data_IF_145288764183
#
_entry.id   IF_145288764183
#
_cell.length_a   1.000
_cell.length_b   1.000
_cell.length_c   1.000
_cell.angle_alpha   90.00
_cell.angle_beta   90.00
_cell.angle_gamma   90.00
#
_symmetry.space_group_name_H-M   'P 1'
#
loop_
_entity.id
_entity.type
_entity.pdbx_description
1 polymer ?
#
# COMPACT_ATOMS: atom_id res chain seq x y z
N UNK A 1 -45.46 17.26 29.96
CA UNK A 1 -44.69 17.77 28.70
C UNK A 1 -43.12 17.80 28.52
N UNK A 2 -42.61 16.73 28.50
CA UNK A 2 -41.05 16.37 29.01
C UNK A 2 -40.05 16.83 28.51
N UNK A 3 -39.03 17.63 28.65
CA UNK A 3 -37.58 17.51 28.10
C UNK A 3 -36.54 16.28 28.02
N UNK A 4 -36.23 15.70 26.83
CA UNK A 4 -35.24 14.93 27.17
C UNK A 4 -33.94 15.39 26.27
N UNK A 5 -33.31 15.54 27.24
CA UNK A 5 -31.46 15.87 27.04
C UNK A 5 -30.89 14.41 26.42
N UNK A 6 -29.82 15.18 25.05
CA UNK A 6 -29.37 14.29 24.15
C UNK A 6 -27.80 14.29 25.10
N UNK A 7 -27.86 12.92 25.61
CA UNK A 7 -26.42 12.61 26.04
C UNK A 7 -25.67 12.24 24.93
N UNK A 8 -23.94 12.98 25.18
CA UNK A 8 -22.89 12.51 24.44
C UNK A 8 -22.48 11.48 24.56
N UNK A 9 -22.09 10.81 23.53
CA UNK A 9 -21.52 9.66 23.69
C UNK A 9 -19.90 9.92 23.93
N UNK A 10 -19.32 10.41 24.37
CA UNK A 10 -17.87 10.49 24.66
C UNK A 10 -17.45 9.77 25.67
N UNK A 11 -16.75 8.06 25.10
CA UNK A 11 -16.62 7.06 25.72
C UNK A 11 -15.85 6.09 24.79
N UNK A 12 -14.31 5.73 24.96
CA UNK A 12 -14.13 4.72 24.33
C UNK A 12 -12.75 5.05 23.31
N UNK A 13 -12.23 6.14 23.23
CA UNK A 13 -10.70 6.44 22.93
C UNK A 13 -9.64 5.62 23.61
N UNK A 14 -10.16 5.10 24.98
CA UNK A 14 -8.86 5.01 25.89
C UNK A 14 -8.15 3.93 26.34
N UNK A 15 -8.37 2.43 25.27
CA UNK A 15 -7.71 1.89 25.04
C UNK A 15 -5.80 1.29 24.28
N UNK A 16 -6.13 2.55 23.70
CA UNK A 16 -4.91 2.55 22.88
C UNK A 16 -3.80 3.19 22.74
N UNK A 17 -4.24 4.18 24.06
CA UNK A 17 -3.34 5.45 24.44
C UNK A 17 -1.95 4.94 25.21
N UNK A 18 -1.96 3.88 25.54
CA UNK A 18 -0.87 2.95 26.24
C UNK A 18 0.96 2.72 25.30
N UNK A 19 0.64 3.48 24.29
CA UNK A 19 1.86 2.78 23.21
C UNK A 19 2.93 3.83 23.22
N UNK A 20 3.10 4.71 24.02
CA UNK A 20 4.48 5.85 23.78
C UNK A 20 5.33 5.52 25.03
N UNK A 21 5.77 4.14 25.44
CA UNK A 21 6.56 3.84 26.85
C UNK A 21 7.15 2.08 26.00
N UNK A 22 8.23 2.84 25.26
CA UNK A 22 9.84 1.70 25.04
C UNK A 22 10.51 2.05 26.49
N UNK A 23 10.15 1.29 27.56
CA UNK A 23 10.90 1.92 28.43
C UNK A 23 11.93 0.45 28.63
N UNK A 24 13.32 0.65 27.74
CA UNK A 24 15.17 0.68 28.13
C UNK A 24 15.35 1.79 29.08
N UNK A 25 15.69 1.35 30.06
CA UNK A 25 15.88 2.55 30.94
C UNK A 25 17.68 2.83 30.58
N UNK A 26 17.42 4.44 30.81
CA UNK A 26 18.73 5.15 30.54
C UNK A 26 18.46 6.37 30.88
N UNK A 27 18.43 6.89 31.97
CA UNK A 27 18.75 8.70 32.31
C UNK A 27 18.50 9.61 31.79
N UNK A 28 17.32 10.26 31.83
CA UNK A 28 16.86 11.59 31.19
C UNK A 28 18.14 12.73 31.05
N UNK A 29 18.39 12.78 29.46
CA UNK A 29 18.43 13.93 28.99
C UNK A 29 17.90 14.18 28.20
N UNK A 30 17.94 15.43 27.76
CA UNK A 30 16.85 15.45 26.66
C UNK A 30 17.48 14.83 24.91
N UNK A 31 16.21 13.84 24.65
CA UNK A 31 16.82 13.67 23.60
C UNK A 31 16.28 13.85 21.79
N UNK A 32 15.60 14.52 22.22
CA UNK A 32 15.38 15.47 20.99
C UNK A 32 16.05 16.22 20.04
N UNK A 33 17.33 16.74 20.70
CA UNK A 33 18.76 16.81 19.69
C UNK A 33 19.31 16.20 19.00
N UNK A 34 19.46 15.19 19.40
CA UNK A 34 20.32 13.51 19.48
C UNK A 34 20.06 13.08 17.99
N UNK A 35 18.70 12.94 18.29
CA UNK A 35 17.41 12.37 16.98
C UNK A 35 17.60 12.89 15.95
N UNK A 36 17.51 14.38 16.01
CA UNK A 36 17.14 15.30 14.88
C UNK A 36 18.51 15.50 14.17
N UNK A 37 19.88 15.52 14.92
CA UNK A 37 20.94 15.48 14.14
C UNK A 37 21.50 14.31 13.75
N UNK A 38 20.98 12.65 14.00
CA UNK A 38 21.23 11.39 13.39
C UNK A 38 20.03 11.34 12.32
N UNK A 39 19.04 12.25 12.55
CA UNK A 39 18.03 12.44 11.21
C UNK A 39 18.73 12.74 10.15
N UNK A 40 19.45 14.36 9.95
CA UNK A 40 19.82 15.22 8.52
C UNK A 40 20.94 14.63 8.56
N UNK A 41 21.86 13.79 9.47
CA UNK A 41 22.84 12.89 9.16
C UNK A 41 22.60 11.81 7.61
N UNK A 42 21.47 11.35 8.23
CA UNK A 42 21.17 10.08 7.31
C UNK A 42 20.57 10.70 6.40
N UNK A 43 19.47 11.76 6.21
CA UNK A 43 19.33 12.31 4.98
C UNK A 43 20.47 12.91 3.83
N UNK A 44 21.39 13.23 4.45
CA UNK A 44 22.89 13.62 3.75
C UNK A 44 23.32 12.69 3.02
N UNK A 45 23.35 11.36 4.05
CA UNK A 45 23.65 9.89 4.01
C UNK A 45 23.14 8.97 2.34
N UNK A 46 21.61 8.94 2.51
CA UNK A 46 21.23 8.80 1.44
C UNK A 46 21.07 9.29 0.22
N UNK A 47 21.04 11.07 0.24
CA UNK A 47 21.51 11.74 -0.77
C UNK A 47 22.75 11.54 -1.52
N UNK A 48 23.77 11.31 -0.99
CA UNK A 48 25.43 10.96 -1.09
C UNK A 48 25.22 9.55 -1.72
N UNK A 49 24.50 8.81 -1.31
CA UNK A 49 24.90 7.80 -1.81
C UNK A 49 23.51 7.15 -3.22
N UNK A 50 22.48 7.90 -3.24
CA UNK A 50 22.11 8.29 -4.56
C UNK A 50 21.85 8.86 -5.80
N UNK A 51 23.21 9.91 -5.43
CA UNK A 51 23.55 10.71 -6.59
C UNK A 51 25.17 10.05 -6.75
N UNK A 52 25.71 9.88 -5.81
CA UNK A 52 27.35 9.21 -6.41
C UNK A 52 26.93 8.36 -7.62
N UNK A 53 28.50 7.84 -7.57
CA UNK A 53 29.04 6.96 -8.60
C UNK A 53 28.88 5.55 -8.87
N UNK A 54 28.54 5.38 -7.46
CA UNK A 54 28.27 3.64 -7.42
C UNK A 54 27.02 3.43 -8.27
N UNK A 55 26.97 2.07 -9.10
CA UNK A 55 26.10 1.29 -9.95
C UNK A 55 25.09 0.99 -8.90
N UNK A 56 24.04 0.95 -9.60
CA UNK A 56 22.59 0.32 -8.96
C UNK A 56 23.06 -1.12 -8.21
N UNK A 57 23.65 -1.78 -9.18
CA UNK A 57 24.18 -3.31 -8.98
C UNK A 57 25.12 -3.33 -7.93
N UNK A 58 25.88 -2.80 -7.44
CA UNK A 58 26.93 -2.08 -6.55
C UNK A 58 26.36 -2.15 -5.07
N UNK A 59 25.56 -1.45 -5.03
CA UNK A 59 24.56 -0.57 -3.73
C UNK A 59 23.88 -1.42 -3.50
N UNK A 60 23.17 -2.40 -4.70
CA UNK A 60 22.16 -3.65 -4.38
C UNK A 60 23.15 -4.45 -3.18
N UNK A 61 24.45 -4.90 -3.84
CA UNK A 61 25.66 -5.97 -3.24
C UNK A 61 25.61 -5.50 -1.67
N UNK A 62 26.07 -4.18 -1.66
CA UNK A 62 26.31 -3.78 0.02
C UNK A 62 25.45 -3.34 0.79
N UNK A 63 23.62 -3.58 0.17
CA UNK A 63 23.28 -3.80 0.98
C UNK A 63 22.34 -4.91 1.25
N UNK A 64 22.56 -5.89 0.47
CA UNK A 64 22.72 -7.19 0.95
C UNK A 64 23.41 -7.96 2.27
N UNK A 65 24.57 -7.36 1.76
CA UNK A 65 25.48 -7.42 3.04
C UNK A 65 25.17 -7.08 4.41
N UNK A 66 24.94 -6.00 4.35
CA UNK A 66 24.11 -5.40 5.46
C UNK A 66 22.91 -5.50 6.02
N UNK A 67 22.00 -6.40 5.56
CA UNK A 67 20.83 -7.10 5.98
C UNK A 67 21.73 -8.44 6.28
N UNK A 68 22.54 -8.82 6.21
CA UNK A 68 22.93 -10.28 6.26
C UNK A 68 24.12 -9.66 7.75
N UNK A 69 24.49 -8.50 8.13
CA UNK A 69 24.50 -8.06 9.50
C UNK A 69 23.36 -8.14 10.15
N UNK A 70 22.69 -7.73 10.04
CA UNK A 70 21.33 -7.36 10.71
C UNK A 70 21.08 -8.77 10.96
N UNK A 71 20.76 -9.65 10.02
CA UNK A 71 20.39 -11.28 10.03
C UNK A 71 21.07 -12.28 11.26
N UNK A 72 22.15 -11.38 11.37
CA UNK A 72 23.45 -12.18 12.97
C UNK A 72 23.41 -11.97 13.73
N UNK A 73 22.59 -10.19 13.73
CA UNK A 73 22.64 -9.58 15.05
C UNK A 73 21.42 -10.07 15.87
N UNK A 74 21.38 -9.95 17.01
CA UNK A 74 20.17 -10.15 18.31
C UNK A 74 19.25 -9.34 17.99
N UNK A 75 19.12 -8.04 17.04
CA UNK A 75 18.14 -7.56 17.13
C UNK A 75 17.49 -7.33 15.91
N UNK A 76 17.68 -8.95 15.14
CA UNK A 76 16.76 -8.96 14.24
C UNK A 76 15.19 -9.41 13.93
N UNK A 77 14.63 -9.78 15.20
CA UNK A 77 13.49 -9.67 15.79
C UNK A 77 13.11 -8.50 16.22
N UNK A 78 11.53 -8.07 15.47
CA UNK A 78 10.90 -7.42 16.05
C UNK A 78 9.48 -7.97 17.02
N UNK A 79 9.06 -8.03 18.17
CA UNK A 79 8.15 -8.13 19.01
C UNK A 79 7.14 -6.94 18.87
N UNK A 80 5.54 -7.52 18.93
CA UNK A 80 4.48 -6.56 18.95
C UNK A 80 3.21 -7.61 19.47
N UNK A 81 2.36 -6.86 20.13
CA UNK A 81 1.10 -7.72 20.42
C UNK A 81 1.57 -9.55 20.90
N UNK A 82 2.37 -9.98 21.61
CA UNK A 82 2.95 -10.89 21.22
C UNK A 82 3.03 -12.13 20.34
N UNK A 83 3.13 -11.56 19.16
CA UNK A 83 3.60 -11.90 18.00
C UNK A 83 5.41 -11.36 17.24
N UNK A 84 6.03 -12.09 16.97
CA UNK A 84 7.11 -11.97 15.89
C UNK A 84 7.18 -11.69 15.02
N UNK A 85 8.16 -10.98 14.51
CA UNK A 85 8.47 -10.74 13.10
C UNK A 85 10.13 -11.05 12.54
N UNK A 86 10.72 -11.52 11.84
CA UNK A 86 11.96 -11.65 11.53
C UNK A 86 12.61 -10.18 10.56
N UNK A 87 13.18 -9.41 10.88
CA UNK A 87 13.26 -7.61 10.24
C UNK A 87 14.22 -8.44 8.79
N UNK A 88 15.33 -8.95 8.79
CA UNK A 88 16.01 -8.94 7.47
C UNK A 88 15.18 -9.20 6.40
N UNK A 89 14.09 -10.23 6.55
CA UNK A 89 13.60 -10.83 5.40
C UNK A 89 12.70 -9.48 5.13
N UNK A 90 12.21 -8.78 5.63
CA UNK A 90 11.48 -7.52 5.45
C UNK A 90 12.31 -6.77 4.15
N UNK A 91 13.73 -6.44 4.70
CA UNK A 91 14.47 -5.29 4.21
C UNK A 91 14.73 -6.32 2.57
N UNK A 92 15.08 -7.45 2.71
CA UNK A 92 15.42 -8.40 1.80
C UNK A 92 14.52 -8.25 0.23
N UNK A 93 13.48 -8.76 0.69
CA UNK A 93 12.03 -8.51 -0.13
C UNK A 93 11.90 -7.22 -0.63
N UNK A 94 11.71 -5.95 0.19
CA UNK A 94 11.88 -4.28 -0.28
C UNK A 94 12.81 -4.33 -1.26
N UNK A 95 13.81 -4.78 -1.17
CA UNK A 95 15.32 -4.81 -1.92
C UNK A 95 14.69 -5.75 -3.38
N UNK A 96 14.57 -6.50 -3.33
CA UNK A 96 14.05 -7.67 -4.33
C UNK A 96 12.82 -7.14 -5.49
N UNK A 97 11.78 -6.26 -4.62
CA UNK A 97 10.34 -6.28 -5.42
C UNK A 97 10.53 -4.74 -5.80
N UNK A 98 11.71 -4.07 -5.30
CA UNK A 98 11.44 -2.55 -5.61
C UNK A 98 12.13 -2.64 -7.34
N UNK A 99 12.09 -3.26 -7.97
CA UNK A 99 12.15 -3.12 -9.42
C UNK A 99 10.57 -3.52 -9.92
N UNK A 100 10.35 -4.60 -9.40
CA UNK A 100 8.60 -4.47 -10.10
C UNK A 100 7.89 -3.54 -10.16
N UNK A 101 7.58 -2.75 -9.20
CA UNK A 101 6.66 -1.36 -9.30
C UNK A 101 7.64 -0.39 -9.69
N UNK A 102 9.47 -0.16 -9.11
CA UNK A 102 9.78 1.46 -9.69
C UNK A 102 10.87 1.20 -10.04
N UNK A 103 11.03 0.54 -10.65
CA UNK A 103 12.58 -0.31 -11.87
C UNK A 103 13.69 0.23 -11.32
N UNK A 104 14.50 0.34 -12.23
CA UNK A 104 15.59 0.58 -11.55
C UNK A 104 16.14 2.15 -10.48
N UNK A 105 15.26 3.02 -10.75
CA UNK A 105 15.68 4.25 -9.85
C UNK A 105 14.68 3.52 -8.72
N UNK A 106 13.84 2.76 -8.55
CA UNK A 106 13.32 2.36 -7.13
C UNK A 106 14.02 1.05 -6.60
N UNK A 107 14.60 0.59 -6.76
CA UNK A 107 16.08 -0.30 -6.90
C UNK A 107 16.76 0.72 -5.91
N UNK A 108 17.69 1.82 -6.87
CA UNK A 108 18.33 2.22 -6.47
C UNK A 108 18.21 2.73 -5.21
N UNK A 109 16.70 3.32 -4.81
CA UNK A 109 16.66 4.33 -3.79
C UNK A 109 16.26 3.22 -2.75
N UNK A 110 15.67 2.53 -3.06
CA UNK A 110 15.77 1.37 -1.78
C UNK A 110 17.10 0.72 -1.22
N UNK A 111 17.75 0.72 -2.21
CA UNK A 111 19.24 -0.15 -1.47
C UNK A 111 20.31 1.06 -1.32
N UNK A 112 19.97 2.20 -1.83
CA UNK A 112 20.83 3.69 -0.59
C UNK A 112 20.65 3.75 0.39
N UNK A 113 19.13 3.54 0.95
CA UNK A 113 18.53 3.42 2.17
C UNK A 113 19.15 2.55 2.71
N UNK A 114 19.36 1.24 2.50
CA UNK A 114 19.77 0.41 3.59
C UNK A 114 21.49 0.51 3.47
N UNK A 115 21.99 1.10 2.23
CA UNK A 115 23.13 1.35 2.84
C UNK A 115 23.41 2.52 3.41
N UNK A 116 22.77 3.60 3.55
CA UNK A 116 23.10 4.70 4.57
C UNK A 116 23.07 4.83 5.74
N UNK A 117 22.81 3.66 6.11
CA UNK A 117 22.08 2.93 7.69
C UNK A 117 23.79 2.74 8.15
N UNK A 118 24.76 2.75 7.36
CA UNK A 118 26.06 2.41 7.92
C UNK A 118 26.54 4.07 8.29
N UNK A 119 26.82 3.63 10.21
CA UNK A 119 27.60 4.98 10.93
C UNK A 119 28.55 4.70 11.17
N UNK A 120 29.41 6.12 11.05
CA UNK A 120 30.76 6.02 11.31
C UNK A 120 31.86 5.05 10.50
N UNK A 121 31.46 4.44 9.28
CA UNK A 121 32.02 3.89 8.15
C UNK A 121 32.44 2.34 8.48
N UNK A 122 31.48 1.81 9.75
CA UNK A 122 31.39 0.59 10.49
C UNK A 122 29.84 -0.09 9.78
N UNK A 123 30.25 -0.90 9.17
CA UNK A 123 28.64 -2.05 8.55
C UNK A 123 28.38 -2.90 9.98
N UNK A 124 29.39 -3.21 10.88
CA UNK A 124 29.22 -4.14 11.97
C UNK A 124 28.51 -3.22 13.09
N UNK A 125 28.66 -2.25 13.51
CA UNK A 125 28.43 -1.53 14.47
C UNK A 125 27.29 -1.38 15.18
N UNK A 126 26.98 -1.36 16.55
CA UNK A 126 25.40 -1.45 16.90
C UNK A 126 24.95 -0.27 16.62
N UNK A 127 25.23 0.81 16.42
CA UNK A 127 24.41 1.68 15.73
C UNK A 127 23.94 1.76 14.14
N UNK A 128 25.16 0.80 13.06
CA UNK A 128 24.42 0.07 11.69
C UNK A 128 23.07 -0.66 12.16
N UNK A 129 23.62 -1.86 12.42
CA UNK A 129 22.24 -2.55 13.11
C UNK A 129 21.11 -1.62 13.73
N UNK A 130 21.33 -0.67 14.52
CA UNK A 130 20.04 -0.18 15.06
C UNK A 130 18.87 0.72 14.40
N UNK A 131 19.91 1.20 13.01
CA UNK A 131 19.24 2.00 12.02
C UNK A 131 18.79 0.97 11.13
N UNK A 132 19.67 -0.38 10.43
CA UNK A 132 18.83 -1.26 9.41
C UNK A 132 17.64 -1.84 10.50
N UNK A 133 17.42 -1.67 11.82
CA UNK A 133 15.84 -2.23 12.90
C UNK A 133 15.25 -0.76 12.54
N UNK A 134 15.47 0.16 12.67
CA UNK A 134 14.42 1.27 12.60
C UNK A 134 14.08 1.08 11.50
N UNK A 135 14.65 0.96 10.36
CA UNK A 135 14.57 1.08 8.99
C UNK A 135 13.64 0.00 8.87
N UNK A 136 13.67 -0.86 8.63
CA UNK A 136 13.06 -2.70 8.55
C UNK A 136 11.54 -2.29 9.17
N UNK A 137 11.33 -1.86 11.14
CA UNK A 137 10.43 -1.62 11.55
C UNK A 137 9.44 -0.81 11.16
N UNK A 138 10.00 0.53 10.39
CA UNK A 138 9.20 1.35 9.54
C UNK A 138 8.73 1.16 8.08
N UNK A 139 8.93 0.82 8.03
CA UNK A 139 8.38 -0.29 6.46
C UNK A 139 7.30 -1.06 6.78
N UNK A 140 7.63 -1.95 8.02
CA UNK A 140 6.52 -2.80 8.41
C UNK A 140 5.26 -2.16 8.91
N UNK A 141 5.37 -1.51 9.77
CA UNK A 141 4.40 -0.62 10.51
C UNK A 141 3.81 0.93 10.04
N UNK A 142 4.04 1.30 9.09
CA UNK A 142 3.71 2.44 8.47
C UNK A 142 3.57 2.12 6.56
N UNK A 143 4.38 1.21 6.32
CA UNK A 143 4.06 1.22 4.62
C UNK A 143 3.15 -0.18 4.61
N UNK A 144 3.55 -1.27 5.42
CA UNK A 144 3.11 -2.77 5.04
C UNK A 144 1.81 -2.55 5.52
N UNK A 145 1.34 -2.20 6.94
CA UNK A 145 0.55 -2.17 7.96
C UNK A 145 -0.81 -1.32 7.29
N UNK A 146 -0.45 -0.13 6.48
CA UNK A 146 -1.94 0.69 6.30
C UNK A 146 -2.00 -0.20 4.85
N UNK A 147 -1.20 -0.80 4.13
CA UNK A 147 -1.78 -1.62 2.74
C UNK A 147 -3.16 -2.64 3.63
N UNK A 148 -2.56 -3.43 5.05
CA UNK A 148 -3.03 -4.34 5.45
C UNK A 148 -4.39 -4.00 6.16
N UNK A 149 -4.41 -3.23 6.55
CA UNK A 149 -5.18 -2.79 7.33
C UNK A 149 -5.89 -1.81 6.65
N UNK A 150 -7.63 -2.47 6.69
CA UNK A 150 -8.82 -1.95 5.83
C UNK A 150 -9.04 -0.93 5.78
N UNK A 151 -8.13 0.18 7.05
CA UNK A 151 -8.40 1.08 8.00
C UNK A 151 -7.41 2.28 7.71
N UNK A 152 -8.18 3.38 8.00
CA UNK A 152 -7.12 5.01 7.91
C UNK A 152 -5.85 4.70 8.66
N UNK A 153 -5.33 5.76 8.29
CA UNK A 153 -4.00 6.21 9.44
C UNK A 153 -4.41 6.50 10.73
N UNK A 154 -5.85 6.86 11.00
CA UNK A 154 -6.57 7.04 12.71
C UNK A 154 -5.94 5.58 13.21
N UNK A 155 -5.88 4.75 12.82
CA UNK A 155 -5.32 3.01 13.57
C UNK A 155 -3.85 2.78 13.31
N UNK A 156 -2.95 3.91 12.60
CA UNK A 156 -1.79 3.49 13.01
C UNK A 156 -0.66 3.02 14.48
N UNK A 157 -0.50 1.61 14.93
CA UNK A 157 -0.38 1.74 16.15
C UNK A 157 0.81 2.34 16.67
N UNK A 158 1.94 2.80 15.48
CA UNK A 158 3.30 3.07 15.98
C UNK A 158 3.12 4.64 15.38
N UNK A 159 3.02 5.59 16.42
CA UNK A 159 2.97 6.76 16.09
C UNK A 159 4.48 7.37 15.66
N UNK A 160 5.41 7.09 15.95
CA UNK A 160 6.94 7.76 16.09
C UNK A 160 7.67 7.22 14.72
N UNK A 161 7.50 7.20 14.07
CA UNK A 161 8.15 6.60 12.47
C UNK A 161 9.48 7.11 12.36
N UNK A 162 10.38 6.07 12.51
CA UNK A 162 11.74 6.45 12.22
C UNK A 162 12.14 6.94 11.06
N UNK A 163 12.60 8.20 11.19
CA UNK A 163 13.45 9.28 9.94
C UNK A 163 14.04 8.48 9.24
N UNK A 164 14.78 7.64 9.84
CA UNK A 164 15.82 6.76 8.70
C UNK A 164 14.97 5.73 7.24
N UNK A 165 13.77 6.05 7.65
CA UNK A 165 12.70 5.69 6.69
C UNK A 165 12.16 6.82 5.76
N UNK A 166 12.18 7.87 5.95
CA UNK A 166 11.79 9.27 5.94
C UNK A 166 12.86 9.94 5.29
N UNK A 167 13.81 10.11 4.07
CA UNK A 167 14.78 11.07 4.10
C UNK A 167 13.89 11.83 3.06
N UNK A 168 13.17 11.58 2.15
CA UNK A 168 12.58 13.47 1.18
C UNK A 168 11.14 13.78 1.75
N UNK A 169 11.25 13.37 3.49
CA UNK A 169 9.79 13.83 4.19
C UNK A 169 9.61 15.22 3.76
N UNK A 170 10.46 16.05 3.35
CA UNK A 170 10.46 17.98 3.29
C UNK A 170 9.76 17.80 2.09
N UNK A 171 9.82 17.12 0.89
CA UNK A 171 9.50 16.96 -0.30
C UNK A 171 7.85 16.57 -1.17
N UNK A 172 8.19 15.26 -0.05
CA UNK A 172 6.82 14.64 0.18
C UNK A 172 5.95 15.60 0.30
N UNK A 173 5.89 16.38 1.92
CA UNK A 173 5.21 17.54 2.30
C UNK A 173 4.55 18.35 1.48
N UNK A 174 5.53 18.95 0.52
CA UNK A 174 5.07 19.68 -0.60
C UNK A 174 3.74 19.40 -1.44
N UNK A 175 3.38 18.19 -1.71
CA UNK A 175 2.89 17.33 -2.26
C UNK A 175 1.83 16.95 -1.56
N UNK A 176 2.12 16.01 -0.16
CA UNK A 176 0.80 15.97 0.47
C UNK A 176 0.11 16.98 0.92
N UNK A 177 -0.91 17.58 0.75
CA UNK A 177 -1.55 19.01 1.21
C UNK A 177 -2.86 18.54 1.51
N UNK A 178 -3.43 17.90 1.39
CA UNK A 178 -4.74 17.17 1.46
C UNK A 178 -4.87 15.66 1.53
N UNK A 179 -5.49 15.14 2.81
CA UNK A 179 -5.99 13.83 3.14
C UNK A 179 -7.57 13.40 2.20
N UNK A 180 -7.84 12.40 2.28
CA UNK A 180 -9.48 12.51 1.91
C UNK A 180 -9.88 11.85 2.71
N UNK A 181 -11.53 12.68 3.17
CA UNK A 181 -12.37 12.45 4.03
C UNK A 181 -13.00 10.80 3.64
N UNK A 182 -13.29 9.90 5.17
CA UNK A 182 -14.20 9.03 4.91
C UNK A 182 -15.48 9.36 4.30
N UNK A 183 -15.87 8.12 3.59
CA UNK A 183 -17.37 8.57 2.77
C UNK A 183 -17.46 9.08 1.57
N UNK A 184 -16.64 10.66 1.57
CA UNK A 184 -16.63 10.85 -0.16
C UNK A 184 -15.59 10.66 -1.12
N UNK A 185 -16.74 9.49 -0.98
CA UNK A 185 -16.04 9.14 -2.76
C UNK A 185 -16.28 9.95 -4.07
N UNK A 186 -15.51 9.92 -4.99
CA UNK A 186 -16.00 10.34 -6.38
C UNK A 186 -17.00 9.83 -6.91
N UNK A 187 -18.42 10.69 -7.36
CA UNK A 187 -19.65 10.24 -8.16
C UNK A 187 -18.64 9.69 -9.51
N UNK A 188 -19.39 8.36 -9.93
CA UNK A 188 -19.48 8.07 -10.93
C UNK A 188 -17.74 6.87 -11.12
N UNK A 189 -16.86 6.86 -10.10
CA UNK A 189 -16.05 5.87 -10.36
C UNK A 189 -16.01 4.67 -10.64
N UNK A 190 -17.16 3.76 -9.96
CA UNK A 190 -17.58 2.66 -10.65
C UNK A 190 -18.60 2.52 -11.07
N UNK A 191 -19.37 3.49 -12.10
CA UNK A 191 -20.11 3.52 -13.07
C UNK A 191 -18.88 3.83 -14.28
N UNK A 192 -18.04 4.16 -14.35
CA UNK A 192 -17.00 4.29 -14.96
C UNK A 192 -16.46 2.66 -15.19
N UNK A 193 -15.58 2.01 -14.00
CA UNK A 193 -15.17 0.90 -14.48
C UNK A 193 -16.20 0.09 -14.49
N UNK A 194 -17.56 0.04 -14.59
CA UNK A 194 -18.77 -0.67 -14.80
C UNK A 194 -18.88 -0.85 -16.30
N UNK A 195 -18.79 0.56 -17.17
CA UNK A 195 -19.20 -0.05 -18.51
C UNK A 195 -17.39 -0.12 -19.10
N UNK A 196 -16.52 0.03 -18.69
CA UNK A 196 -14.95 -0.16 -18.83
C UNK A 196 -14.92 -1.44 -18.99
N UNK A 197 -15.25 -2.13 -17.91
CA UNK A 197 -15.38 -3.85 -17.69
C UNK A 197 -16.26 -4.79 -18.21
N UNK A 198 -17.03 -3.73 -18.93
CA UNK A 198 -18.24 -4.91 -19.64
C UNK A 198 -19.29 -5.39 -18.49
N UNK A 199 -19.34 -4.89 -17.07
CA UNK A 199 -19.80 -5.48 -16.64
C UNK A 199 -19.85 -6.71 -16.07
N UNK A 200 -18.60 -6.91 -15.96
CA UNK A 200 -18.07 -8.53 -16.00
C UNK A 200 -16.73 -8.29 -14.93
N UNK A 201 -16.97 -9.32 -13.75
CA UNK A 201 -15.90 -9.56 -13.18
C UNK A 201 -14.54 -10.10 -13.90
N UNK A 202 -13.55 -9.19 -13.84
CA UNK A 202 -12.58 -9.45 -14.88
C UNK A 202 -11.50 -11.20 -14.57
N UNK A 203 -11.72 -11.65 -13.16
CA UNK A 203 -11.24 -12.35 -12.98
C UNK A 203 -11.86 -13.67 -13.53
N UNK A 204 -13.43 -13.66 -12.81
CA UNK A 204 -14.26 -14.87 -12.67
C UNK A 204 -15.08 -14.50 -13.96
N UNK A 205 -15.30 -13.80 -14.87
CA UNK A 205 -16.32 -13.44 -16.00
C UNK A 205 -17.86 -13.07 -15.36
N UNK A 206 -17.94 -13.37 -14.59
CA UNK A 206 -19.44 -13.50 -14.02
C UNK A 206 -19.78 -11.84 -14.20
N UNK A 207 -21.24 -11.46 -14.26
CA UNK A 207 -22.01 -10.35 -14.83
C UNK A 207 -22.63 -9.71 -13.56
N UNK A 208 -22.36 -8.51 -13.32
CA UNK A 208 -23.02 -7.01 -12.58
C UNK A 208 -24.62 -7.02 -12.60
N UNK A 209 -25.17 -7.09 -11.42
CA UNK A 209 -26.96 -7.10 -11.54
C UNK A 209 -27.04 -6.09 -12.83
N UNK A 210 -26.09 -4.75 -12.74
CA UNK A 210 -26.49 -3.78 -13.31
C UNK A 210 -26.45 -3.77 -14.83
N UNK A 211 -26.56 -5.06 -15.29
CA UNK A 211 -26.09 -5.51 -16.82
C UNK A 211 -27.17 -5.39 -17.46
N UNK A 212 -27.40 -4.35 -18.56
CA UNK A 212 -28.28 -4.28 -19.38
C UNK A 212 -28.67 -5.24 -20.70
N UNK A 213 -29.92 -6.24 -19.90
CA UNK A 213 -30.11 -7.25 -20.05
C UNK A 213 -30.93 -7.39 -21.79
N UNK A 214 -31.19 -5.53 -22.43
CA UNK A 214 -31.41 -5.60 -23.40
C UNK A 214 -30.80 -5.50 -24.62
N UNK A 215 -29.77 -5.33 -24.14
CA UNK A 215 -28.83 -5.53 -24.95
C UNK A 215 -28.02 -7.19 -25.54
N UNK A 216 -28.53 -8.28 -24.47
CA UNK A 216 -28.34 -9.62 -24.92
C UNK A 216 -29.49 -10.42 -24.29
N UNK A 217 -30.94 -9.77 -25.70
CA UNK A 217 -31.78 -10.82 -24.96
C UNK A 217 -31.29 -12.42 -24.67
N UNK A 218 -31.96 -13.30 -24.14
CA UNK A 218 -31.61 -14.72 -23.63
C UNK A 218 -30.40 -14.99 -22.98
N UNK A 219 -29.92 -13.90 -22.40
CA UNK A 219 -29.06 -14.54 -21.50
C UNK A 219 -29.63 -14.68 -20.25
N UNK A 220 -29.91 -15.75 -19.32
CA UNK A 220 -30.53 -16.04 -18.16
C UNK A 220 -29.39 -15.66 -17.06
N UNK A 221 -30.34 -15.30 -15.85
CA UNK A 221 -29.69 -15.07 -14.84
C UNK A 221 -28.69 -16.31 -14.26
N UNK A 222 -27.98 -16.53 -13.53
CA UNK A 222 -27.15 -15.51 -12.69
C UNK A 222 -26.61 -14.56 -13.01
N UNK A 223 -26.92 -13.25 -12.44
CA UNK A 223 -26.24 -12.13 -12.42
C UNK A 223 -25.77 -11.94 -10.84
N UNK A 224 -24.69 -11.38 -10.48
CA UNK A 224 -23.76 -11.17 -9.11
C UNK A 224 -23.53 -9.82 -8.77
N UNK A 225 -23.99 -9.16 -7.54
CA UNK A 225 -23.25 -7.55 -7.18
C UNK A 225 -21.76 -8.22 -7.45
N UNK A 226 -21.07 -6.97 -8.39
CA UNK A 226 -20.16 -6.46 -8.39
C UNK A 226 -19.29 -5.12 -7.73
N UNK A 227 -18.10 -5.42 -7.49
CA UNK A 227 -17.67 -4.19 -6.24
C UNK A 227 -16.58 -3.63 -7.25
N UNK A 228 -16.36 -2.36 -7.57
CA UNK A 228 -15.01 -1.38 -7.65
C UNK A 228 -14.01 -1.69 -6.95
N UNK A 229 -13.42 -2.14 -7.44
CA UNK A 229 -11.69 -2.57 -6.25
C UNK A 229 -11.14 -1.34 -6.70
N UNK A 230 -9.87 -1.19 -5.64
CA UNK A 230 -9.45 -0.39 -5.78
C UNK A 230 -8.13 -1.06 -5.62
N UNK A 231 -7.05 -0.42 -6.97
CA UNK A 231 -5.26 -1.34 -6.83
C UNK A 231 -4.73 -0.66 -5.42
N UNK A 232 -4.36 0.47 -5.71
CA UNK A 232 -4.04 1.09 -4.21
C UNK A 232 -4.98 1.49 -3.38
N UNK A 233 -4.85 0.67 -2.54
CA UNK A 233 -6.03 1.19 -1.32
C UNK A 233 -6.20 2.41 -1.01
N UNK A 234 -8.02 2.76 -0.97
CA UNK A 234 -8.01 4.19 -0.35
C UNK A 234 -7.47 4.71 0.83
N UNK A 235 -7.57 3.58 2.01
CA UNK A 235 -7.18 3.84 3.15
C UNK A 235 -5.33 4.54 3.37
N UNK A 236 -5.20 4.13 1.84
CA UNK A 236 -3.48 4.83 2.12
C UNK A 236 -3.99 6.44 2.05
N UNK A 237 -4.96 6.88 1.06
CA UNK A 237 -5.20 8.33 1.27
C UNK A 237 -6.20 8.99 2.26
N UNK A 238 -6.68 8.27 3.34
CA UNK A 238 -7.42 8.57 4.46
C UNK A 238 -6.55 9.01 5.90
N UNK A 239 -6.61 10.13 5.95
CA UNK A 239 -6.15 10.89 6.84
C UNK A 239 -6.29 12.41 7.21
N UNK A 240 -6.25 12.37 8.40
CA UNK A 240 -6.62 14.25 9.23
C UNK A 240 -5.61 14.84 9.04
N UNK A 241 -5.29 16.10 8.23
CA UNK A 241 -4.03 16.96 8.07
C UNK A 241 -3.80 17.90 9.48
N UNK A 242 -4.87 17.46 10.48
CA UNK A 242 -4.83 18.46 11.49
C UNK A 242 -4.36 17.72 12.82
N UNK A 243 -4.47 16.52 12.27
CA UNK A 243 -4.06 15.35 13.47
C UNK A 243 -2.44 15.23 12.74
N UNK A 244 -1.36 15.14 14.21
CA UNK A 244 0.17 15.18 13.77
C UNK A 244 0.33 13.76 13.73
N UNK A 245 -0.38 12.50 14.13
CA UNK A 245 0.11 11.28 14.53
C UNK A 245 -0.33 10.95 13.11
N UNK A 246 -2.05 10.62 12.83
CA UNK A 246 -2.36 10.33 11.22
C UNK A 246 -1.52 11.35 10.25
N UNK A 247 -0.94 12.18 9.62
CA UNK A 247 -0.52 13.31 8.85
C UNK A 247 1.03 12.65 8.85
N UNK A 248 1.55 12.99 10.32
CA UNK A 248 2.91 11.81 10.15
C UNK A 248 3.06 10.53 9.39
N UNK A 249 2.02 9.66 10.16
CA UNK A 249 1.54 8.33 9.43
C UNK A 249 1.54 8.05 8.23
N UNK A 250 0.61 9.10 7.25
CA UNK A 250 0.58 9.60 5.92
C UNK A 250 2.09 9.71 5.13
N UNK A 251 2.20 10.60 5.34
CA UNK A 251 3.43 11.28 5.16
C UNK A 251 4.73 10.36 4.74
N UNK A 252 4.89 9.67 6.13
CA UNK A 252 6.34 8.43 5.96
C UNK A 252 5.06 7.48 4.73
N UNK A 253 4.17 6.79 5.11
CA UNK A 253 3.50 6.28 3.85
C UNK A 253 4.06 6.69 2.20
N UNK A 254 3.51 7.44 1.89
CA UNK A 254 3.77 8.20 0.84
C UNK A 254 5.11 8.84 0.34
N UNK A 255 6.23 8.50 1.56
CA UNK A 255 6.82 8.96 1.26
C UNK A 255 8.19 7.73 0.57
N UNK A 256 8.06 6.99 1.37
CA UNK A 256 8.04 5.06 0.88
C UNK A 256 7.54 4.71 -0.62
N UNK A 257 6.41 5.08 -0.64
CA UNK A 257 5.52 4.90 -1.67
C UNK A 257 6.61 5.49 -3.06
N UNK A 258 6.58 6.73 -2.75
CA UNK A 258 7.48 8.19 -3.77
C UNK A 258 8.53 6.99 -4.22
N UNK A 259 9.54 6.63 -3.62
CA UNK A 259 10.99 6.27 -3.37
C UNK A 259 11.13 4.55 -3.60
N UNK A 260 10.38 3.75 -3.10
CA UNK A 260 10.72 2.26 -3.32
C UNK A 260 9.50 1.85 -4.60
N UNK A 261 8.27 2.27 -5.18
CA UNK A 261 7.53 2.19 -5.91
C UNK A 261 7.89 4.06 -7.47
N UNK A 262 8.73 4.42 -7.13
CA UNK A 262 8.38 5.77 -7.97
C UNK A 262 6.54 6.40 -8.37
N UNK A 263 6.28 6.18 -7.20
CA UNK A 263 5.10 6.47 -6.93
C UNK A 263 4.78 7.71 -7.40
N UNK A 264 5.00 8.90 -7.96
CA UNK A 264 4.44 10.18 -8.02
C UNK A 264 4.25 11.15 -9.18
N UNK A 265 4.24 11.98 -9.89
CA UNK A 265 4.36 13.36 -9.96
C UNK A 265 3.15 13.52 -10.03
N UNK A 266 3.40 15.48 -10.06
CA UNK A 266 2.58 17.03 -10.25
C UNK A 266 1.24 17.12 -9.54
N UNK A 267 1.64 17.56 -8.27
CA UNK A 267 0.01 18.03 -7.36
C UNK A 267 -0.66 17.18 -6.99
N UNK A 268 -0.28 16.86 -5.97
CA UNK A 268 -1.80 15.62 -4.58
C UNK A 268 -2.31 16.86 -4.09
N UNK A 269 -2.79 17.63 -5.03
CA UNK A 269 -3.60 18.83 -4.34
C UNK A 269 -5.18 18.21 -5.00
N UNK A 270 -5.12 16.99 -5.93
CA UNK A 270 -6.61 16.17 -5.76
C UNK A 270 -5.69 14.61 -5.53
N UNK A 271 -5.55 14.23 -4.66
CA UNK A 271 -6.09 12.94 -4.34
C UNK A 271 -6.63 11.74 -4.51
N UNK A 272 -7.95 12.27 -4.41
CA UNK A 272 -9.29 12.30 -4.68
C UNK A 272 -9.21 11.54 -6.29
N UNK A 273 -8.86 12.69 -6.87
CA UNK A 273 -8.54 12.08 -8.12
C UNK A 273 -7.71 11.26 -8.75
N UNK A 274 -6.76 11.24 -8.70
CA UNK A 274 -5.29 9.60 -8.45
C UNK A 274 -6.20 8.67 -7.39
N UNK A 275 -6.93 8.42 -6.52
CA UNK A 275 -7.39 7.82 -5.86
C UNK A 275 -8.56 6.53 -6.01
N UNK A 276 -9.62 8.28 -6.83
CA UNK A 276 -10.97 7.29 -6.83
C UNK A 276 -10.92 7.77 -9.13
N UNK A 277 -10.34 7.52 -9.37
CA UNK A 277 -9.87 7.63 -11.22
C UNK A 277 -9.72 5.98 -11.43
N UNK A 278 -10.43 5.97 -12.98
CA UNK A 278 -10.67 4.68 -13.61
C UNK A 278 -9.52 3.74 -13.11
N UNK A 279 -7.98 4.31 -13.90
CA UNK A 279 -6.60 3.76 -13.31
C UNK A 279 -6.07 3.09 -12.67
N UNK A 280 -6.65 3.57 -11.28
CA UNK A 280 -6.83 3.06 -10.30
C UNK A 280 -7.82 1.74 -9.34
N UNK A 281 -8.61 1.29 -10.26
CA UNK A 281 -9.26 0.01 -10.10
C UNK A 281 -10.17 -0.48 -11.29
N UNK A 282 -10.60 -1.38 -10.65
CA UNK A 282 -11.41 -2.57 -11.43
C UNK A 282 -12.62 -3.58 -11.12
N UNK A 283 -13.47 -4.51 -12.05
CA UNK A 283 -14.49 -4.82 -11.24
C UNK A 283 -14.05 -6.41 -10.86
N UNK A 284 -14.88 -6.68 -9.34
CA UNK A 284 -14.43 -7.98 -8.96
C UNK A 284 -15.86 -8.14 -8.23
N UNK A 285 -15.98 -9.90 -8.43
CA UNK A 285 -16.71 -10.49 -7.31
C UNK A 285 -16.52 -9.97 -5.80
N UNK A 286 -17.32 -9.85 -4.68
CA UNK A 286 -17.43 -9.55 -3.72
C UNK A 286 -15.69 -10.61 -3.05
N UNK A 287 -15.64 -12.32 -3.21
CA UNK A 287 -14.77 -12.95 -2.87
C UNK A 287 -13.50 -12.78 -3.51
N UNK A 288 -13.75 -12.67 -4.70
CA UNK A 288 -12.07 -12.05 -4.99
C UNK A 288 -11.37 -10.92 -4.76
N UNK A 289 -12.76 -9.55 -4.78
CA UNK A 289 -12.20 -8.59 -3.74
C UNK A 289 -11.46 -8.74 -2.68
N UNK A 290 -12.05 -9.42 -2.01
CA UNK A 290 -11.72 -9.81 -0.11
C UNK A 290 -10.49 -10.21 -0.66
N UNK A 291 -10.22 -11.80 -1.13
CA UNK A 291 -8.74 -12.03 -2.11
C UNK A 291 -8.02 -11.27 -2.55
N UNK A 292 -8.04 -10.30 -2.76
CA UNK A 292 -7.48 -8.90 -3.69
C UNK A 292 -6.70 -8.13 -2.34
N UNK A 293 -7.57 -7.36 -1.58
CA UNK A 293 -7.92 -6.60 -0.52
C UNK A 293 -6.36 -7.52 -0.06
N UNK A 294 -6.50 -8.65 0.78
CA UNK A 294 -5.48 -9.29 1.70
C UNK A 294 -4.46 -9.74 1.20
N UNK A 295 -3.83 -8.99 -0.09
CA UNK A 295 -2.94 -9.59 -1.14
C UNK A 295 -2.72 -11.58 -1.00
N UNK A 296 -4.21 -11.80 -1.35
CA UNK A 296 -3.95 -13.61 -1.29
C UNK A 296 -3.52 -13.91 -2.52
N UNK A 297 -3.58 -12.65 -3.41
CA UNK A 297 -3.33 -12.90 -4.70
C UNK A 297 -2.66 -11.68 -5.19
N UNK A 298 -2.24 -11.60 -6.51
CA UNK A 298 -2.07 -10.14 -7.40
C UNK A 298 -1.92 -10.62 -8.91
N UNK A 299 -1.87 -9.24 -9.53
CA UNK A 299 -2.17 -9.01 -11.20
C UNK A 299 -0.50 -9.42 -11.50
N UNK A 300 0.14 -10.07 -12.04
CA UNK A 300 1.65 -9.88 -12.68
C UNK A 300 1.74 -9.82 -13.80
N UNK A 301 2.51 -8.96 -14.53
CA UNK A 301 2.33 -8.26 -15.74
C UNK A 301 3.07 -9.32 -16.44
N UNK A 302 2.78 -9.44 -17.56
CA UNK A 302 3.42 -10.26 -18.92
C UNK A 302 3.72 -9.51 -19.59
N UNK A 303 4.52 -9.84 -20.91
CA UNK A 303 5.40 -9.74 -22.11
C UNK A 303 4.24 -8.74 -23.09
N UNK A 304 3.00 -9.15 -22.99
CA UNK A 304 1.39 -8.79 -23.60
C UNK A 304 1.19 -7.58 -22.94
N UNK A 305 1.07 -6.26 -23.27
CA UNK A 305 0.29 -4.70 -22.77
C UNK A 305 -1.17 -5.30 -22.89
N UNK A 306 -1.60 -4.68 -21.60
CA UNK A 306 -2.63 -4.98 -21.11
C UNK A 306 -3.42 -6.26 -20.79
N UNK A 307 -2.06 -7.51 -20.45
CA UNK A 307 -2.88 -8.58 -20.38
C UNK A 307 -1.65 -9.48 -18.53
N UNK A 308 -2.15 -9.36 -18.16
CA UNK A 308 -1.85 -10.01 -16.53
C UNK A 308 -1.93 -11.73 -16.21
N UNK A 309 -0.89 -12.23 -15.56
CA UNK A 309 -1.35 -13.15 -15.37
C UNK A 309 -1.76 -13.31 -13.38
N UNK A 310 -2.89 -14.12 -12.87
CA UNK A 310 -3.28 -14.21 -11.37
C UNK A 310 -2.44 -15.11 -10.88
N UNK A 311 -1.27 -14.69 -9.94
CA UNK A 311 -0.68 -14.93 -8.68
C UNK A 311 -1.21 -15.07 -7.40
N UNK A 312 -1.41 -16.80 -7.00
CA UNK A 312 -1.83 -16.83 -6.03
C UNK A 312 -0.68 -17.23 -4.76
N UNK A 313 -0.80 -16.50 -3.88
CA UNK A 313 0.08 -16.51 -2.68
C UNK A 313 -0.85 -17.33 -1.43
N UNK A 314 -1.76 -17.49 -1.33
CA UNK A 314 -2.34 -18.14 -0.52
C UNK A 314 -3.40 -19.02 -1.03
N UNK A 315 -3.23 -20.25 -1.64
CA UNK A 315 -4.24 -20.82 -2.00
C UNK A 315 -5.30 -21.48 -1.11
N UNK A 316 -5.35 -21.29 0.26
CA UNK A 316 -6.45 -20.78 1.17
C UNK A 316 -7.45 -20.08 1.07
N UNK A 317 -6.90 -18.94 0.91
CA UNK A 317 -8.07 -17.75 1.28
C UNK A 317 -7.78 -16.93 0.13
N UNK A 318 -7.48 -17.09 -1.41
CA UNK A 318 -7.58 -16.27 -2.52
C UNK A 318 -9.10 -16.15 -2.98
N UNK A 319 -9.67 -16.76 -2.54
CA UNK A 319 -11.27 -16.76 -2.85
C UNK A 319 -11.40 -16.59 -4.38
N UNK A 320 -10.90 -16.87 -4.93
CA UNK A 320 -11.36 -16.47 -6.32
C UNK A 320 -12.02 -18.52 -6.83
N UNK A 321 -13.51 -17.80 -7.44
CA UNK A 321 -14.11 -19.17 -7.58
C UNK A 321 -13.48 -19.79 -8.74
N UNK A 322 -14.06 -20.65 -8.73
CA UNK A 322 -13.79 -21.87 -10.08
C UNK A 322 -11.91 -21.71 -10.00
N UNK A 323 -11.40 -21.24 -9.50
CA UNK A 323 -9.54 -21.45 -9.63
C UNK A 323 -9.04 -22.12 -8.60
N UNK A 324 -8.41 -23.58 -9.07
CA UNK A 324 -8.09 -24.60 -8.69
C UNK A 324 -5.99 -24.33 -8.32
N UNK A 325 -5.97 -24.90 -7.43
CA UNK A 325 -4.24 -24.98 -7.53
C UNK A 325 -3.47 -25.65 -8.85
N UNK A 326 -3.01 -24.33 -9.14
CA UNK A 326 -1.86 -24.71 -10.50
C UNK A 326 -2.64 -24.05 -11.57
N UNK A 327 -3.79 -23.71 -11.80
CA UNK A 327 -4.41 -23.42 -12.99
C UNK A 327 -3.83 -22.42 -12.92
N UNK A 328 -3.67 -21.25 -14.59
CA UNK A 328 -3.08 -20.36 -14.68
C UNK A 328 -4.29 -19.71 -15.14
N UNK A 329 -4.59 -18.56 -14.62
CA UNK A 329 -5.35 -17.56 -14.96
C UNK A 329 -4.95 -16.01 -15.46
N UNK A 330 -5.36 -15.88 -16.41
CA UNK A 330 -5.15 -14.81 -17.34
C UNK A 330 -6.21 -14.15 -17.26
N UNK A 331 -6.18 -12.62 -17.48
CA UNK A 331 -6.54 -11.52 -17.22
C UNK A 331 -5.91 -10.65 -17.86
N UNK A 332 -7.28 -10.44 -19.22
CA UNK A 332 -7.02 -9.11 -20.40
C UNK A 332 -7.98 -7.64 -20.18
N UNK A 333 -7.32 -6.49 -20.45
CA UNK A 333 -8.23 -5.04 -19.90
C UNK A 333 -8.23 -4.53 -21.19
N UNK A 334 -10.09 -4.40 -21.63
CA UNK A 334 -10.23 -3.82 -22.47
C UNK A 334 -11.26 -2.57 -22.14
N UNK A 335 -11.72 -1.60 -22.80
CA UNK A 335 -12.31 -0.59 -22.96
C UNK A 335 -13.68 -0.95 -23.49
N UNK A 336 -14.87 -1.46 -22.77
CA UNK A 336 -15.85 -1.87 -23.61
C UNK A 336 -16.93 -0.83 -23.36
N UNK A 337 -16.64 0.49 -22.87
CA UNK A 337 -17.47 1.34 -22.42
C UNK A 337 -18.61 1.99 -23.56
N UNK A 338 -18.18 1.79 -24.98
CA UNK A 338 -18.75 2.22 -25.90
C UNK A 338 -19.77 1.31 -26.50
N UNK A 339 -19.64 -0.08 -26.07
CA UNK A 339 -21.11 -1.23 -26.14
C UNK A 339 -21.85 -0.87 -25.15
N UNK A 340 -22.22 -0.17 -24.15
CA UNK A 340 -22.77 0.04 -23.48
C UNK A 340 -23.79 1.38 -23.51
N UNK A 341 -23.19 2.74 -24.64
CA UNK A 341 -23.92 3.79 -24.27
C UNK A 341 -25.42 3.74 -24.69
N UNK A 342 -26.17 4.77 -24.45
CA UNK A 342 -27.53 4.85 -24.85
C UNK A 342 -27.55 5.56 -26.12
N UNK A 343 -28.52 5.86 -26.91
CA UNK A 343 -28.74 6.59 -27.92
C UNK A 343 -28.46 7.78 -28.16
N UNK A 344 -29.40 8.57 -26.89
CA UNK A 344 -29.45 9.66 -26.22
C UNK A 344 -27.31 10.11 -26.03
N UNK A 345 -26.90 9.20 -25.66
CA UNK A 345 -24.87 9.12 -25.16
C UNK A 345 -24.64 9.49 -26.40
N UNK A 346 -24.72 8.52 -27.48
CA UNK A 346 -24.20 8.24 -29.29
C UNK A 346 -24.47 9.81 -29.70
N UNK A 347 -26.18 9.89 -29.29
CA UNK A 347 -26.09 11.27 -30.61
C UNK A 347 -25.90 12.63 -29.93
N UNK A 348 -25.34 12.49 -29.15
CA UNK A 348 -24.49 14.04 -28.57
C UNK A 348 -23.18 14.14 -28.90
N UNK A 349 -23.13 15.85 -29.39
CA UNK A 349 -21.61 15.57 -30.12
C UNK A 349 -20.60 16.41 -28.84
N UNK A 350 -21.33 16.51 -27.50
CA UNK A 350 -20.84 16.92 -26.61
C UNK A 350 -20.24 15.74 -25.50
N UNK A 351 -20.73 14.36 -26.11
CA UNK A 351 -20.53 13.21 -25.55
C UNK A 351 -19.84 12.49 -26.57
N UNK A 352 -18.68 12.75 -27.26
CA UNK A 352 -17.67 11.44 -27.88
C UNK A 352 -17.13 10.70 -27.30
N UNK A 353 -17.57 9.69 -27.78
CA UNK A 353 -16.71 8.29 -26.96
C UNK A 353 -15.25 9.12 -26.24
N UNK A 354 -15.74 9.30 -24.70
CA UNK A 354 -14.50 9.34 -23.52
C UNK A 354 -14.00 8.07 -22.74
N UNK A 355 -13.15 7.52 -23.70
CA UNK A 355 -12.73 6.00 -23.28
C UNK A 355 -12.47 6.17 -21.71
N UNK A 356 -12.99 5.41 -21.41
CA UNK A 356 -12.76 4.94 -19.69
C UNK A 356 -11.24 4.78 -19.69
N UNK A 357 -10.36 4.82 -19.32
CA UNK A 357 -8.62 4.09 -18.74
C UNK A 357 -8.63 3.53 -18.54
N UNK A 358 -8.12 2.32 -19.05
CA UNK A 358 -7.43 1.07 -18.60
C UNK A 358 -6.87 1.05 -16.95
N UNK A 359 -6.65 0.15 -16.25
CA UNK A 359 -6.27 -0.41 -15.12
C UNK A 359 -4.82 0.23 -15.01
N UNK A 360 -3.79 1.27 -14.51
CA UNK A 360 -2.49 1.80 -14.41
C UNK A 360 -1.65 0.58 -14.00
N UNK A 361 -1.04 -0.41 -15.89
CA UNK A 361 -0.02 -0.92 -15.51
C UNK A 361 1.12 -0.70 -13.74
N UNK A 362 1.61 0.63 -13.88
CA UNK A 362 2.04 1.09 -12.72
C UNK A 362 1.56 0.44 -11.29
N UNK A 363 0.37 0.67 -11.59
CA UNK A 363 -0.59 0.97 -9.81
C UNK A 363 -0.17 -1.01 -9.36
N UNK A 364 -0.80 -1.30 -10.87
CA UNK A 364 -0.91 -3.26 -10.73
C UNK A 364 0.61 -4.01 -10.35
N UNK A 365 1.69 -2.93 -10.76
CA UNK A 365 2.94 -3.53 -10.18
C UNK A 365 3.74 -3.22 -8.33
N UNK A 366 3.00 -2.12 -8.07
CA UNK A 366 2.79 -1.86 -6.90
C UNK A 366 2.03 -2.57 -6.33
N UNK A 367 0.81 -3.49 -6.35
CA UNK A 367 0.15 -3.89 -5.62
C UNK A 367 0.94 -5.26 -5.74
N UNK A 368 1.35 -5.71 -6.72
CA UNK A 368 1.76 -7.18 -6.73
C UNK A 368 3.78 -6.71 -5.90
N UNK A 369 3.62 -5.73 -6.15
CA UNK A 369 5.66 -6.19 -4.94
C UNK A 369 4.97 -5.51 -3.84
N UNK A 370 4.13 -5.14 -3.27
CA UNK A 370 4.02 -4.93 -1.81
C UNK A 370 3.37 -6.49 -1.39
N UNK A 371 2.68 -7.16 -2.60
CA UNK A 371 2.01 -8.54 -1.57
C UNK A 371 2.87 -9.76 -1.82
N UNK A 372 4.16 -9.67 -2.62
CA UNK A 372 5.61 -10.20 -2.68
C UNK A 372 6.46 -10.16 -1.36
N UNK A 373 6.35 -8.34 -1.02
CA UNK A 373 7.06 -8.09 0.35
C UNK A 373 6.47 -8.76 1.32
N UNK A 374 5.24 -8.70 1.41
CA UNK A 374 3.98 -9.27 2.15
C UNK A 374 4.36 -11.11 2.81
N UNK A 375 4.04 -11.83 1.68
CA UNK A 375 4.34 -13.03 1.71
C UNK A 375 5.97 -13.78 1.88
N UNK A 376 6.43 -13.16 1.47
CA UNK A 376 7.88 -13.80 1.36
C UNK A 376 8.50 -13.75 2.44
N UNK A 377 8.57 -11.98 3.23
CA UNK A 377 9.01 -11.83 4.66
C UNK A 377 8.21 -12.54 5.67
N UNK A 378 7.33 -12.57 5.42
CA UNK A 378 6.35 -13.29 6.51
C UNK A 378 5.96 -12.27 7.57
N UNK A 379 6.01 -10.89 6.74
CA UNK A 379 5.00 -9.61 7.58
C UNK A 379 3.71 -9.69 7.70
N UNK A 380 2.90 -10.48 6.11
CA UNK A 380 1.75 -10.40 5.73
C UNK A 380 1.01 -11.14 7.24
N UNK A 381 1.58 -12.34 7.57
CA UNK A 381 1.20 -13.36 8.22
C UNK A 381 1.06 -12.34 9.67
N UNK A 382 2.20 -11.98 9.97
CA UNK A 382 2.54 -10.96 11.53
C UNK A 382 1.35 -9.82 11.87
N UNK A 383 0.97 -9.11 10.31
CA UNK A 383 0.35 -8.40 10.27
C UNK A 383 -1.43 -8.39 10.86
N UNK A 384 -1.67 -9.89 9.43
CA UNK A 384 -2.93 -10.75 10.25
C UNK A 384 -2.99 -10.96 11.73
N UNK A 385 -1.73 -11.81 12.17
CA UNK A 385 -2.07 -12.05 13.50
C UNK A 385 -2.23 -10.88 14.28
N UNK A 386 -1.85 -9.34 13.98
CA UNK A 386 -1.97 -8.28 14.49
C UNK A 386 -3.38 -7.94 14.57
N UNK A 387 -3.99 -7.84 13.20
CA UNK A 387 -5.39 -7.19 13.25
C UNK A 387 -6.06 -8.12 13.56
N UNK A 388 -6.06 -9.26 13.50
CA UNK A 388 -6.92 -10.27 13.86
C UNK A 388 -7.39 -10.14 15.95
N UNK A 389 -5.84 -9.87 16.46
CA UNK A 389 -6.19 -9.74 18.19
C UNK A 389 -6.70 -8.58 18.54
N UNK A 390 -6.55 -7.61 17.69
CA UNK A 390 -6.62 -5.97 18.26
C UNK A 390 -7.99 -5.31 17.40
N UNK A 391 -8.78 -6.45 16.78
CA UNK A 391 -10.29 -5.86 16.36
C UNK A 391 -11.07 -5.95 16.92
N UNK A 392 -11.50 -4.45 17.38
CA UNK A 392 -12.12 -3.86 18.10
C UNK A 392 -13.93 -4.56 17.82
N UNK A 393 -14.11 -5.13 16.46
CA UNK A 393 -15.44 -4.82 16.22
C UNK A 393 -15.46 -7.13 16.33
N UNK A 394 -14.61 -7.84 17.14
CA UNK A 394 -14.70 -8.78 17.34
C UNK A 394 -14.97 -9.25 19.05
N UNK A 395 -15.02 -8.35 19.56
CA UNK A 395 -15.16 -8.42 20.88
C UNK A 395 -16.59 -7.77 21.36
#
# INVERSE_FOLDING_TARGET
>A
MSHKQTSSVSSHSSSLTALSSTECAASGVSNTSAEAVRSESYKEAVHSVETGSSSTEALVEIAKSLIETLATSDKDVYEFGGSKLTLHPVLCEMLSHAHICGGSKGTRSTASRITACIQDGDPTSEATIGMLYNLATTWVSHFLYIFKSSRSHSTQPNKEPSETATPSRTDTKKHLKVGLTPGNRRAGFRDDILKRDGYQCIVTGVRDLAFPVHLQPGVPPPFFPLEGCHIIRRAVAVFNREDPDQYLSALTTWDILRNFAQLLPVNIEDLRDLIDAPPNGFLLQHDAHNGFDRFAWCLEKTEVENRYTVKIFDEYKHSISGLTKGQVKVVEFYDHSDEFRTAEERSSPLKRSLEVPLPSPHYISVHAAIAGVLHMSGAGKFLDELLDKFDPDRN
#
